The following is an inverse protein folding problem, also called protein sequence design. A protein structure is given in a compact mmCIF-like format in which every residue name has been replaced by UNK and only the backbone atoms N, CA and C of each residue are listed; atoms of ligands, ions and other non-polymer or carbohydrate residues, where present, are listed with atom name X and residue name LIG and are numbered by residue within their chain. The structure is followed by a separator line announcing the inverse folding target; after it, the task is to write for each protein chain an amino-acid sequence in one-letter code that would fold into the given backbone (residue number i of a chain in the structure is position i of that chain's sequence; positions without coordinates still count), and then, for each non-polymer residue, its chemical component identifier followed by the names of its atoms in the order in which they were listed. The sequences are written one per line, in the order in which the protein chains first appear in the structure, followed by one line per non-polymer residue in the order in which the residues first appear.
data_IF_151325461676
#
_entry.id   IF_151325461676
#
_cell.length_a   1.000
_cell.length_b   1.000
_cell.length_c   1.000
_cell.angle_alpha   90.00
_cell.angle_beta   90.00
_cell.angle_gamma   90.00
#
_symmetry.space_group_name_H-M   'P 1'
#
loop_
_entity.id
_entity.type
_entity.pdbx_description
1 polymer ?
#
# COMPACT_ATOMS: atom_id res chain seq x y z
N UNK A 1 43.92 -37.05 19.92
CA UNK A 1 42.30 -36.93 18.57
C UNK A 1 41.06 -36.45 19.46
N UNK A 2 40.63 -35.47 19.57
CA UNK A 2 39.24 -34.88 20.50
C UNK A 2 39.27 -33.12 20.08
N UNK A 3 38.45 -33.15 18.79
CA UNK A 3 38.01 -31.84 18.42
C UNK A 3 36.67 -31.45 17.70
N UNK A 4 36.13 -32.53 17.20
CA UNK A 4 34.84 -32.75 16.27
C UNK A 4 34.01 -32.03 17.12
N UNK A 5 33.54 -32.86 18.26
CA UNK A 5 32.40 -33.12 19.30
C UNK A 5 32.34 -31.44 20.34
N UNK A 6 33.59 -31.30 20.65
CA UNK A 6 33.53 -29.73 21.78
C UNK A 6 33.39 -28.88 20.30
N UNK A 7 33.67 -28.57 19.84
CA UNK A 7 33.17 -27.68 18.69
C UNK A 7 32.16 -27.47 18.13
N UNK A 8 31.29 -28.50 18.03
CA UNK A 8 29.64 -28.66 17.94
C UNK A 8 28.60 -28.33 18.65
N UNK A 9 29.32 -28.64 20.03
CA UNK A 9 28.70 -28.39 20.95
C UNK A 9 28.60 -27.01 21.61
N UNK A 10 29.93 -25.88 21.25
CA UNK A 10 29.56 -24.56 21.47
C UNK A 10 29.06 -23.82 20.41
N UNK A 11 28.79 -24.88 19.73
CA UNK A 11 28.20 -23.95 18.21
C UNK A 11 26.35 -24.12 18.32
N UNK A 12 26.12 -25.54 19.25
CA UNK A 12 25.21 -25.57 19.38
C UNK A 12 23.96 -24.46 20.73
N UNK A 13 25.06 -24.43 21.59
CA UNK A 13 24.84 -23.57 22.93
C UNK A 13 24.89 -21.87 22.50
N UNK A 14 25.57 -21.82 21.13
CA UNK A 14 25.50 -20.40 20.81
C UNK A 14 23.90 -19.98 20.29
N UNK A 15 23.81 -20.89 19.45
CA UNK A 15 22.50 -20.87 18.83
C UNK A 15 21.53 -20.89 19.78
N UNK A 16 21.15 -21.89 20.56
CA UNK A 16 20.10 -21.73 21.99
C UNK A 16 20.38 -20.40 22.64
N UNK A 17 21.55 -20.04 22.85
CA UNK A 17 21.47 -18.66 23.68
C UNK A 17 21.43 -17.31 22.74
N UNK A 18 21.31 -17.29 21.15
CA UNK A 18 21.04 -16.78 20.66
C UNK A 18 19.19 -16.49 20.65
N UNK A 19 18.52 -17.54 20.36
CA UNK A 19 17.09 -18.11 20.41
C UNK A 19 16.91 -17.09 21.59
N UNK A 20 17.45 -17.82 22.94
CA UNK A 20 16.58 -17.19 23.93
C UNK A 20 16.64 -15.55 23.94
N UNK A 21 18.03 -14.96 23.36
CA UNK A 21 18.27 -13.24 23.22
C UNK A 21 17.03 -13.02 22.33
N UNK A 22 16.76 -13.28 21.08
CA UNK A 22 15.56 -13.37 20.29
C UNK A 22 14.25 -13.11 20.88
N UNK A 23 13.85 -14.32 21.87
CA UNK A 23 12.89 -14.09 22.06
C UNK A 23 12.05 -13.42 23.33
N UNK A 24 13.48 -13.21 23.85
CA UNK A 24 13.57 -11.90 24.84
C UNK A 24 12.82 -10.56 24.34
N UNK A 25 13.73 -10.15 23.01
CA UNK A 25 13.23 -9.05 22.33
C UNK A 25 11.96 -8.50 21.73
N UNK A 26 11.63 -10.04 21.64
CA UNK A 26 10.09 -10.39 20.87
C UNK A 26 8.69 -9.70 22.31
N UNK A 27 9.64 -10.70 23.13
CA UNK A 27 8.56 -9.77 24.54
C UNK A 27 8.37 -8.48 24.74
N UNK A 28 9.78 -7.94 24.75
CA UNK A 28 10.20 -6.50 25.09
C UNK A 28 9.02 -5.98 24.00
N UNK A 29 9.32 -6.32 22.79
CA UNK A 29 8.60 -5.43 21.68
C UNK A 29 7.05 -5.50 21.72
N UNK A 30 7.10 -6.70 22.27
CA UNK A 30 5.32 -7.26 22.69
C UNK A 30 4.29 -6.44 24.03
N UNK A 31 5.56 -6.11 24.91
CA UNK A 31 5.24 -5.32 26.29
C UNK A 31 5.18 -3.42 25.77
N UNK A 32 6.11 -2.81 24.91
CA UNK A 32 6.28 -1.62 24.65
C UNK A 32 5.16 -1.13 23.58
N UNK A 33 4.40 -2.36 22.33
CA UNK A 33 3.36 -2.07 21.63
C UNK A 33 2.21 -2.15 22.64
N UNK A 34 2.12 -3.14 23.82
CA UNK A 34 0.41 -2.81 24.43
C UNK A 34 0.76 -1.76 25.31
N UNK A 35 1.75 -0.92 25.82
CA UNK A 35 1.94 0.27 26.23
C UNK A 35 1.17 0.84 25.57
N UNK A 36 1.94 1.21 24.24
CA UNK A 36 1.70 2.25 23.35
C UNK A 36 -0.12 2.22 22.91
N UNK A 37 -0.45 1.06 22.46
CA UNK A 37 -1.83 0.80 22.55
C UNK A 37 -2.87 1.25 23.38
N UNK A 38 -2.72 0.76 24.57
CA UNK A 38 -3.36 1.28 26.26
C UNK A 38 -3.17 2.59 25.96
N UNK A 39 -2.11 3.57 25.43
CA UNK A 39 -2.01 4.91 25.78
C UNK A 39 -3.00 5.61 25.07
N UNK A 40 -2.54 4.81 23.64
CA UNK A 40 -3.71 5.41 22.49
C UNK A 40 -5.35 5.41 22.86
N UNK A 41 -5.43 3.99 23.32
CA UNK A 41 -6.71 3.94 23.43
C UNK A 41 -7.24 4.74 25.42
N UNK A 42 -7.09 4.71 25.98
CA UNK A 42 -7.18 5.85 27.05
C UNK A 42 -7.31 7.31 26.19
N UNK A 43 -6.49 7.99 25.34
CA UNK A 43 -6.73 9.52 24.63
C UNK A 43 -8.01 9.14 24.07
N UNK A 44 -7.92 7.73 23.59
CA UNK A 44 -9.67 7.98 22.76
C UNK A 44 -10.74 7.97 23.03
N UNK A 45 -10.48 7.24 24.74
CA UNK A 45 -11.51 7.08 25.65
C UNK A 45 -11.96 8.58 26.16
N UNK A 46 -10.95 9.57 26.50
CA UNK A 46 -10.58 10.83 27.59
C UNK A 46 -11.43 11.98 26.74
N UNK A 47 -11.61 11.45 25.27
CA UNK A 47 -11.90 12.64 24.39
C UNK A 47 -13.14 12.34 23.90
N UNK A 48 -14.14 11.71 24.91
CA UNK A 48 -15.55 11.63 24.63
C UNK A 48 -16.34 11.68 23.48
N UNK A 49 -16.61 10.28 22.88
CA UNK A 49 -17.68 10.11 21.84
C UNK A 49 -17.80 11.05 20.44
N UNK A 50 -16.70 11.68 20.20
CA UNK A 50 -16.38 12.05 19.12
C UNK A 50 -16.11 10.93 18.38
N UNK A 51 -16.96 10.80 17.10
CA UNK A 51 -16.77 9.97 16.33
C UNK A 51 -15.52 10.56 15.58
N UNK A 52 -14.78 9.76 15.63
CA UNK A 52 -13.35 9.82 14.91
C UNK A 52 -13.64 9.57 13.80
N UNK A 53 -14.28 10.36 12.65
CA UNK A 53 -14.11 10.25 11.12
C UNK A 53 -12.50 10.13 11.47
N UNK A 54 -12.21 8.35 11.19
CA UNK A 54 -11.04 7.83 10.40
C UNK A 54 -11.15 8.54 9.16
N UNK A 55 -10.04 8.99 9.29
CA UNK A 55 -9.41 9.94 8.00
C UNK A 55 -9.28 8.75 6.94
N UNK A 56 -10.47 7.34 6.79
CA UNK A 56 -10.62 6.94 5.41
C UNK A 56 -11.58 8.15 4.88
N UNK A 57 -11.60 7.63 3.35
CA UNK A 57 -12.63 8.39 2.70
C UNK A 57 -14.38 8.72 3.42
N UNK A 58 -14.92 9.89 3.50
CA UNK A 58 -15.98 10.02 4.04
C UNK A 58 -17.28 9.48 3.10
N UNK A 59 -17.93 9.06 3.65
CA UNK A 59 -19.29 8.47 2.89
C UNK A 59 -19.91 8.58 1.65
N UNK A 60 -19.80 10.15 1.36
CA UNK A 60 -19.71 10.57 -0.09
C UNK A 60 -18.53 10.01 -1.01
N UNK A 61 -17.01 10.25 -0.61
CA UNK A 61 -15.90 9.50 -1.32
C UNK A 61 -16.18 8.27 -1.84
N UNK A 62 -16.84 7.37 -0.93
CA UNK A 62 -16.61 5.95 -1.45
C UNK A 62 -17.71 5.66 -2.23
N UNK A 63 -19.34 6.54 -2.07
CA UNK A 63 -20.50 6.44 -3.25
C UNK A 63 -19.84 6.48 -4.67
N UNK A 64 -18.34 6.73 -5.18
CA UNK A 64 -17.95 6.68 -6.52
C UNK A 64 -17.83 5.17 -7.23
N UNK A 65 -17.06 4.35 -5.99
CA UNK A 65 -16.86 3.01 -6.10
C UNK A 65 -17.96 1.89 -6.09
N UNK A 66 -19.14 2.43 -4.84
CA UNK A 66 -20.19 2.10 -5.01
C UNK A 66 -20.96 2.04 -5.81
N UNK A 67 -21.02 2.51 -6.89
CA UNK A 67 -22.01 2.67 -8.33
C UNK A 67 -21.59 1.92 -9.22
N UNK A 68 -20.31 1.27 -8.78
CA UNK A 68 -19.37 0.01 -9.79
C UNK A 68 -19.79 -1.12 -8.92
N UNK A 69 -21.11 -1.82 -8.47
CA UNK A 69 -21.64 -2.55 -7.50
C UNK A 69 -21.51 -4.23 -7.93
N UNK A 70 -20.71 -4.37 -9.58
CA UNK A 70 -20.72 -5.12 -9.71
C UNK A 70 -18.78 -5.83 -9.80
N UNK A 71 -18.22 -4.72 -9.34
CA UNK A 71 -16.77 -5.02 -9.81
C UNK A 71 -16.49 -5.13 -8.12
N UNK A 72 -14.92 -5.76 -7.88
CA UNK A 72 -14.92 -6.36 -6.40
C UNK A 72 -14.42 -5.74 -5.52
N UNK A 73 -14.03 -4.13 -5.92
CA UNK A 73 -13.63 -2.79 -5.44
C UNK A 73 -14.99 -2.90 -4.44
N UNK A 74 -16.19 -2.45 -5.68
CA UNK A 74 -17.71 -1.80 -4.78
C UNK A 74 -18.16 -2.42 -4.04
N UNK A 75 -17.89 -4.15 -4.21
CA UNK A 75 -18.38 -5.04 -3.31
C UNK A 75 -17.22 -4.51 -1.98
N UNK A 76 -15.96 -4.75 -1.95
CA UNK A 76 -15.29 -4.39 -0.98
C UNK A 76 -15.53 -3.23 -0.09
N UNK A 77 -15.72 -1.92 -0.81
CA UNK A 77 -16.43 -1.24 -0.17
C UNK A 77 -18.15 -1.04 0.60
N UNK A 78 -18.76 -1.94 0.00
CA UNK A 78 -20.11 -1.98 0.81
C UNK A 78 -20.01 -3.05 1.59
N UNK A 79 -19.12 -4.69 2.07
CA UNK A 79 -18.45 -4.89 2.89
C UNK A 79 -17.73 -4.01 4.36
N UNK A 80 -17.05 -3.05 3.71
CA UNK A 80 -16.34 -1.99 4.63
C UNK A 80 -17.58 -0.96 5.08
N UNK A 81 -18.66 -0.52 4.80
CA UNK A 81 -19.52 0.23 5.10
C UNK A 81 -20.60 -0.52 6.02
N UNK A 82 -21.00 -2.30 6.05
CA UNK A 82 -21.65 -2.77 6.85
C UNK A 82 -20.94 -3.20 8.28
N UNK A 83 -19.19 -3.28 7.55
CA UNK A 83 -18.99 -3.14 9.40
C UNK A 83 -19.22 -2.11 10.08
N UNK A 84 -19.52 -0.98 9.61
CA UNK A 84 -19.75 0.48 10.46
C UNK A 84 -21.11 0.09 11.00
N UNK A 85 -21.92 -0.22 10.08
CA UNK A 85 -23.02 -0.25 10.73
C UNK A 85 -23.98 -1.48 11.62
N UNK A 86 -23.11 -2.89 11.38
CA UNK A 86 -23.51 -3.62 12.06
C UNK A 86 -22.30 -4.79 12.36
N UNK A 87 -22.30 -4.85 13.53
CA UNK A 87 -20.82 -5.83 14.01
C UNK A 87 -21.29 -7.51 13.78
N UNK A 88 -20.67 -7.72 12.33
CA UNK A 88 -20.91 -9.63 12.34
C UNK A 88 -19.05 -9.80 12.24
N UNK A 89 -19.23 -10.27 13.44
CA UNK A 89 -17.61 -10.41 13.85
C UNK A 89 -17.14 -11.57 12.89
N UNK A 90 -17.47 -11.88 11.99
CA UNK A 90 -17.12 -13.03 10.88
C UNK A 90 -16.45 -12.27 10.09
N UNK A 91 -17.42 -11.51 9.69
CA UNK A 91 -16.99 -10.41 8.42
C UNK A 91 -16.07 -9.25 8.82
N UNK A 92 -15.70 -8.64 10.05
CA UNK A 92 -15.03 -8.48 10.67
C UNK A 92 -13.50 -9.08 10.47
N UNK A 93 -13.32 -10.25 11.07
CA UNK A 93 -11.98 -11.04 10.80
C UNK A 93 -11.53 -11.14 9.05
N UNK A 94 -12.63 -11.69 7.93
CA UNK A 94 -12.26 -11.70 7.15
C UNK A 94 -11.36 -10.73 6.71
N UNK A 95 -12.00 -9.88 6.90
CA UNK A 95 -11.70 -8.19 6.00
C UNK A 95 -10.76 -7.10 6.57
N UNK A 96 -9.92 -7.49 7.86
CA UNK A 96 -9.30 -6.72 8.58
C UNK A 96 -7.72 -6.62 7.39
N UNK A 97 -6.75 -5.47 7.88
CA UNK A 97 -5.53 -5.37 7.38
C UNK A 97 -4.72 -6.65 7.97
N UNK A 98 -4.67 -7.09 8.92
CA UNK A 98 -4.17 -8.05 9.75
C UNK A 98 -4.21 -9.42 9.28
N UNK A 99 -5.22 -9.75 8.79
CA UNK A 99 -5.88 -10.64 8.04
C UNK A 99 -5.86 -11.76 6.90
N UNK A 100 -6.27 -10.14 6.34
CA UNK A 100 -6.30 -10.69 4.63
C UNK A 100 -5.72 -9.39 3.41
N UNK A 101 -4.56 -8.88 4.28
CA UNK A 101 -3.54 -8.06 3.98
C UNK A 101 -3.84 -6.84 2.96
N UNK A 102 -5.65 -6.90 2.72
CA UNK A 102 -6.18 -5.36 2.15
C UNK A 102 -5.37 -3.89 2.60
N UNK A 103 -4.77 -3.51 1.84
CA UNK A 103 -4.65 -2.40 1.91
C UNK A 103 -5.62 -1.33 1.44
N UNK A 104 -6.04 -1.53 0.56
CA UNK A 104 -6.87 -0.06 -0.07
C UNK A 104 -7.34 -0.70 -1.61
N UNK A 105 -8.05 0.19 -2.07
CA UNK A 105 -8.68 0.56 -3.60
C UNK A 105 -7.62 1.56 -3.94
N UNK A 106 -6.74 1.38 -5.19
CA UNK A 106 -5.83 2.46 -5.71
C UNK A 106 -6.53 3.88 -5.78
N UNK A 107 -7.96 4.19 -5.68
CA UNK A 107 -8.70 5.59 -6.17
C UNK A 107 -9.07 6.22 -5.00
N UNK A 108 -8.68 5.28 -3.66
CA UNK A 108 -8.73 5.76 -2.27
C UNK A 108 -7.56 5.69 -1.46
N UNK A 109 -6.25 5.74 -2.02
CA UNK A 109 -5.48 5.26 -1.63
C UNK A 109 -4.49 6.70 -1.68
N UNK A 110 -4.84 7.69 -2.89
CA UNK A 110 -4.34 8.83 -2.64
C UNK A 110 -5.26 9.84 -2.99
N UNK A 111 -4.87 11.60 -2.20
CA UNK A 111 -5.72 12.65 -2.25
C UNK A 111 -4.98 13.64 -3.52
N UNK A 112 -5.71 13.74 -4.23
CA UNK A 112 -4.97 15.05 -5.34
C UNK A 112 -5.79 16.46 -4.62
N UNK A 113 -5.30 17.59 -5.09
CA UNK A 113 -5.98 18.78 -4.63
C UNK A 113 -6.82 19.38 -5.42
N UNK A 114 -6.07 19.33 -6.92
CA UNK A 114 -6.94 19.69 -8.13
C UNK A 114 -7.43 18.59 -8.41
N UNK A 115 -9.23 19.03 -8.70
CA UNK A 115 -9.93 18.10 -9.47
C UNK A 115 -10.08 17.40 -10.89
N UNK A 116 -9.10 18.72 -11.48
CA UNK A 116 -8.95 18.38 -13.20
C UNK A 116 -7.65 17.62 -12.94
N UNK A 117 -6.52 17.88 -12.09
CA UNK A 117 -5.56 16.78 -12.57
C UNK A 117 -6.35 15.49 -11.86
N UNK A 118 -7.12 15.16 -10.66
CA UNK A 118 -7.40 14.11 -10.46
C UNK A 118 -7.90 13.67 -11.47
N UNK A 119 -8.74 14.23 -12.08
CA UNK A 119 -9.80 13.42 -13.43
C UNK A 119 -8.42 13.06 -14.23
N UNK A 120 -7.49 13.91 -14.43
CA UNK A 120 -6.59 13.78 -15.95
C UNK A 120 -5.97 12.34 -15.66
N UNK A 121 -5.23 12.25 -14.09
CA UNK A 121 -4.49 11.37 -13.73
C UNK A 121 -5.69 9.91 -13.83
N UNK A 122 -6.78 10.18 -13.25
CA UNK A 122 -7.85 8.90 -13.17
C UNK A 122 -8.30 8.19 -14.91
N UNK A 123 -8.35 9.31 -15.69
CA UNK A 123 -7.77 9.23 -17.28
C UNK A 123 -7.10 8.08 -17.99
N UNK A 124 -5.73 8.86 -17.31
CA UNK A 124 -4.72 8.17 -17.66
C UNK A 124 -4.38 6.69 -16.98
N UNK A 125 -4.92 6.45 -15.63
CA UNK A 125 -4.95 5.42 -14.95
C UNK A 125 -5.70 4.18 -15.66
N UNK A 126 -7.05 4.80 -16.44
CA UNK A 126 -7.93 3.96 -16.65
C UNK A 126 -8.98 3.18 -15.48
N UNK A 127 -9.83 3.24 -15.69
CA UNK A 127 -11.20 2.81 -14.53
C UNK A 127 -10.66 1.28 -13.74
N UNK A 128 -9.91 0.01 -14.86
CA UNK A 128 -9.73 -1.27 -14.59
C UNK A 128 -8.47 -0.74 -12.94
N UNK A 129 -7.69 0.32 -13.69
CA UNK A 129 -6.41 0.38 -12.57
C UNK A 129 -7.51 1.00 -11.64
N UNK A 130 -7.62 2.23 -11.75
CA UNK A 130 -8.54 2.95 -10.43
C UNK A 130 -9.43 1.95 -9.27
N UNK A 131 -10.05 1.32 -9.75
CA UNK A 131 -10.73 -0.03 -9.76
C UNK A 131 -9.80 -1.20 -8.65
N UNK A 132 -8.38 -1.38 -8.78
CA UNK A 132 -7.78 -2.05 -8.19
C UNK A 132 -7.37 -2.42 -7.12
N UNK A 133 -7.80 -3.83 -6.26
CA UNK A 133 -7.63 -3.58 -4.99
C UNK A 133 -6.12 -4.05 -4.66
N UNK A 134 -5.05 -3.10 -3.75
CA UNK A 134 -4.08 -3.22 -3.37
C UNK A 134 -3.78 -4.31 -2.24
N UNK A 135 -3.08 -5.15 -2.55
CA UNK A 135 -2.86 -6.32 -1.20
C UNK A 135 -1.29 -6.11 -0.94
N UNK A 136 -0.98 -6.40 0.32
CA UNK A 136 0.66 -6.41 1.56
C UNK A 136 0.90 -6.90 0.37
N UNK A 137 0.76 -8.73 0.44
CA UNK A 137 1.24 -9.90 -0.30
C UNK A 137 0.75 -10.67 -0.57
N UNK A 138 1.91 -11.39 -1.63
CA UNK A 138 1.26 -12.53 -2.53
C UNK A 138 0.44 -13.76 -1.82
N UNK A 139 0.37 -13.34 -0.47
CA UNK A 139 -0.40 -14.83 0.09
C UNK A 139 -1.93 -14.06 0.38
N UNK A 140 -2.04 -12.85 0.61
CA UNK A 140 -3.52 -11.91 0.67
C UNK A 140 -3.86 -12.62 -1.11
N UNK A 141 -3.18 -12.50 -1.96
CA UNK A 141 -3.80 -12.02 -3.34
C UNK A 141 -4.57 -13.77 -3.37
N UNK A 142 -4.11 -14.56 -3.29
CA UNK A 142 -4.30 -16.02 -3.40
C UNK A 142 -5.58 -16.19 -2.65
N UNK A 143 -5.65 -16.01 -1.05
CA UNK A 143 -6.83 -15.65 -0.59
C UNK A 143 -8.42 -15.09 -1.59
N UNK A 144 -7.82 -14.07 -2.13
CA UNK A 144 -9.18 -12.93 -2.49
C UNK A 144 -9.90 -14.39 -3.55
N UNK A 145 -8.88 -15.15 -4.10
CA UNK A 145 -9.54 -16.20 -5.45
C UNK A 145 -9.03 -17.80 -5.09
N UNK A 146 -9.90 -18.53 -5.33
CA UNK A 146 -9.73 -20.09 -5.39
C UNK A 146 -10.07 -20.81 -6.93
N UNK A 147 -9.24 -21.99 -6.94
CA UNK A 147 -9.83 -22.62 -8.18
C UNK A 147 -10.07 -23.53 -8.15
N UNK A 148 -10.76 -24.34 -8.37
CA UNK A 148 -10.80 -26.30 -7.90
C UNK A 148 -9.98 -27.05 -8.83
N UNK A 149 -10.15 -27.98 -8.69
CA UNK A 149 -8.81 -29.25 -9.08
C UNK A 149 -9.29 -28.93 -11.02
N UNK A 150 -10.02 -28.37 -11.79
CA UNK A 150 -10.38 -27.94 -13.08
C UNK A 150 -9.41 -26.40 -13.27
N UNK A 151 -9.58 -25.69 -12.02
CA UNK A 151 -8.92 -24.46 -12.58
C UNK A 151 -10.42 -23.74 -12.74
N UNK A 152 -11.35 -24.20 -12.32
CA UNK A 152 -12.28 -22.87 -12.02
C UNK A 152 -12.56 -22.14 -11.41
N UNK A 153 -12.84 -21.17 -10.54
CA UNK A 153 -13.19 -20.32 -9.79
C UNK A 153 -14.56 -20.60 -8.92
N UNK A 154 -13.73 -20.94 -7.58
CA UNK A 154 -14.34 -21.19 -6.42
C UNK A 154 -15.81 -20.14 -6.17
N UNK A 155 -16.81 -20.08 -6.91
CA UNK A 155 -17.76 -18.49 -6.49
C UNK A 155 -18.34 -19.19 -4.81
N UNK A 156 -17.92 -19.65 -4.21
CA UNK A 156 -18.02 -20.25 -3.25
C UNK A 156 -17.27 -19.69 -2.02
N UNK A 157 -15.97 -19.32 -2.78
CA UNK A 157 -14.83 -19.08 -1.50
C UNK A 157 -14.32 -17.75 -1.46
N UNK A 158 -13.41 -16.93 -0.70
CA UNK A 158 -12.78 -15.58 -1.13
C UNK A 158 -13.29 -14.72 -1.10
N UNK A 159 -13.51 -13.75 -2.09
CA UNK A 159 -14.37 -12.87 -2.09
C UNK A 159 -15.47 -12.59 -2.80
N UNK A 160 -15.77 -13.68 -3.66
CA UNK A 160 -16.73 -14.52 -4.08
C UNK A 160 -17.67 -15.10 -3.12
N UNK A 161 -17.32 -16.01 -2.53
CA UNK A 161 -18.19 -16.13 -1.25
C UNK A 161 -18.66 -15.25 -0.24
N UNK A 162 -17.96 -14.27 -0.09
CA UNK A 162 -18.06 -13.03 0.79
C UNK A 162 -19.30 -12.30 0.02
N UNK A 163 -18.70 -11.84 -1.33
CA UNK A 163 -19.83 -11.28 -1.80
C UNK A 163 -21.27 -12.14 -1.96
N UNK A 164 -21.32 -13.53 -2.25
CA UNK A 164 -22.62 -14.24 -2.12
C UNK A 164 -23.08 -14.30 -0.92
N UNK A 165 -22.10 -14.39 0.52
CA UNK A 165 -23.00 -13.93 1.65
C UNK A 165 -23.93 -12.78 1.78
N UNK A 166 -23.77 -11.49 1.48
CA UNK A 166 -24.68 -10.32 1.07
C UNK A 166 -25.51 -10.12 -0.04
N UNK A 167 -25.63 -11.52 -1.11
CA UNK A 167 -26.47 -11.53 -2.00
C UNK A 167 -26.34 -11.03 -3.12
N UNK A 168 -25.00 -10.67 -2.94
CA UNK A 168 -24.39 -9.65 -4.55
C UNK A 168 -22.90 -10.86 -5.35
N UNK A 169 -22.48 -10.43 -6.62
CA UNK A 169 -21.59 -11.15 -7.29
C UNK A 169 -20.87 -9.82 -8.00
N UNK A 170 -19.11 -10.78 -8.29
CA UNK A 170 -18.46 -10.07 -9.14
C UNK A 170 -18.56 -10.63 -10.18
N UNK A 171 -18.50 -9.33 -11.29
CA UNK A 171 -18.86 -9.79 -12.99
C UNK A 171 -17.40 -9.83 -13.37
N UNK A 172 -17.04 -10.01 -14.12
CA UNK A 172 -15.91 -10.05 -15.01
C UNK A 172 -14.97 -9.86 -14.20
N UNK A 173 -12.82 -9.68 -14.86
CA UNK A 173 -11.78 -9.97 -14.62
C UNK A 173 -11.47 -8.42 -13.47
N UNK A 174 -11.12 -8.41 -11.92
CA UNK A 174 -10.40 -7.40 -11.53
C UNK A 174 -9.27 -7.62 -11.20
N UNK A 175 -7.93 -5.88 -10.75
CA UNK A 175 -7.47 -6.34 -10.67
C UNK A 175 -6.77 -6.27 -9.93
N UNK A 176 -5.64 -6.62 -9.32
CA UNK A 176 -5.26 -6.74 -7.74
C UNK A 176 -3.75 -6.81 -8.06
N UNK A 177 -2.85 -6.04 -7.33
CA UNK A 177 -1.60 -5.57 -6.98
C UNK A 177 -1.02 -5.84 -5.36
N UNK A 178 -0.32 -6.45 -5.63
CA UNK A 178 0.88 -6.63 -4.86
C UNK A 178 1.92 -6.06 -4.37
N UNK A 179 1.86 -5.56 -2.96
CA UNK A 179 3.07 -4.32 -2.97
C UNK A 179 4.25 -5.06 -2.93
N UNK A 180 4.08 -5.74 -1.63
CA UNK A 180 5.62 -6.64 -1.72
C UNK A 180 6.36 -7.91 -3.26
N UNK A 181 5.41 -7.47 -4.13
CA UNK A 181 5.92 -8.18 -5.30
C UNK A 181 6.21 -7.06 -6.18
N UNK A 182 5.91 -5.67 -5.95
CA UNK A 182 6.72 -4.66 -6.89
C UNK A 182 7.97 -4.24 -6.01
N UNK A 183 8.75 -3.63 -7.45
CA UNK A 183 10.08 -3.29 -7.48
C UNK A 183 10.14 -1.91 -6.51
N UNK A 184 10.17 -1.13 -5.68
CA UNK A 184 10.65 0.32 -5.07
C UNK A 184 11.42 0.96 -5.91
N UNK A 185 11.19 2.28 -5.92
CA UNK A 185 11.93 3.43 -6.36
C UNK A 185 13.06 3.27 -5.28
N UNK A 186 14.05 3.25 -5.99
CA UNK A 186 15.72 3.10 -5.29
C UNK A 186 16.17 3.98 -4.94
N UNK A 187 15.77 5.58 -5.35
CA UNK A 187 16.78 7.04 -5.45
C UNK A 187 16.21 7.83 -4.29
N UNK A 188 16.26 8.87 -4.01
CA UNK A 188 16.34 9.21 -2.66
C UNK A 188 14.71 10.19 -2.68
N UNK A 189 14.65 10.68 -1.48
CA UNK A 189 13.48 11.73 -1.01
C UNK A 189 13.88 12.96 -1.33
N UNK A 190 13.21 13.83 -1.36
CA UNK A 190 13.12 15.08 -0.90
C UNK A 190 13.48 15.20 0.68
N UNK A 191 14.87 16.15 0.84
CA UNK A 191 14.98 16.43 2.74
C UNK A 191 13.86 16.81 3.03
N UNK A 192 13.74 16.71 4.20
CA UNK A 192 12.93 17.74 5.33
C UNK A 192 11.03 17.65 4.51
N UNK A 193 10.95 16.85 3.71
CA UNK A 193 9.56 16.48 2.98
C UNK A 193 8.47 16.28 3.85
N UNK A 194 7.35 16.28 4.10
CA UNK A 194 6.53 15.84 5.01
C UNK A 194 5.98 14.77 4.46
N UNK A 195 5.47 14.72 3.12
CA UNK A 195 5.19 13.83 2.40
C UNK A 195 6.11 13.24 1.92
N UNK A 196 7.36 12.80 2.01
CA UNK A 196 8.31 11.78 1.51
C UNK A 196 8.29 11.82 0.36
N UNK A 197 7.99 13.26 -0.49
CA UNK A 197 8.24 12.88 -2.28
C UNK A 197 9.46 12.46 -2.63
N UNK A 198 9.63 11.86 -4.25
CA UNK A 198 10.31 11.47 -4.62
C UNK A 198 11.41 12.27 -5.23
N UNK A 199 12.63 12.51 -4.67
CA UNK A 199 13.67 13.47 -5.45
C UNK A 199 14.45 12.82 -6.98
N UNK A 200 13.17 12.99 -7.74
CA UNK A 200 13.25 12.83 -9.02
C UNK A 200 14.38 13.67 -10.31
N UNK A 201 15.14 13.84 -10.52
CA UNK A 201 15.88 14.89 -11.76
C UNK A 201 14.51 15.65 -12.35
N UNK A 202 14.74 16.45 -12.58
CA UNK A 202 14.11 17.34 -13.73
C UNK A 202 14.63 16.91 -15.15
N UNK A 203 13.15 17.18 -16.07
CA UNK A 203 13.32 16.65 -17.37
C UNK A 203 14.13 17.63 -17.73
N UNK A 204 15.03 17.01 -19.09
CA UNK A 204 16.46 18.26 -19.60
C UNK A 204 16.15 17.68 -20.52
N UNK A 205 15.61 18.78 -21.33
CA UNK A 205 16.22 19.35 -23.15
C UNK A 205 17.65 18.91 -23.96
N UNK A 206 18.13 18.55 -24.52
CA UNK A 206 19.33 18.71 -25.48
C UNK A 206 20.09 20.19 -25.04
N UNK A 207 19.47 20.78 -24.52
CA UNK A 207 20.27 22.05 -24.59
C UNK A 207 20.61 22.06 -23.15
N UNK A 208 20.22 21.01 -22.09
CA UNK A 208 20.02 21.15 -20.92
C UNK A 208 19.40 21.79 -19.96
N UNK A 209 18.49 22.73 -20.47
CA UNK A 209 17.42 23.09 -20.14
C UNK A 209 15.96 22.57 -19.42
N UNK A 210 15.71 22.76 -18.10
CA UNK A 210 13.94 22.18 -18.08
C UNK A 210 13.44 22.65 -19.05
N UNK A 211 12.33 21.84 -19.48
CA UNK A 211 11.54 22.08 -20.54
C UNK A 211 10.47 22.83 -20.04
N UNK A 212 10.04 23.84 -20.70
CA UNK A 212 8.93 25.14 -20.21
C UNK A 212 7.90 24.34 -19.99
N UNK A 213 6.84 24.74 -18.81
CA UNK A 213 5.79 24.25 -18.84
C UNK A 213 5.87 22.98 -17.72
N UNK A 214 6.86 22.12 -17.79
CA UNK A 214 6.60 21.15 -16.86
C UNK A 214 6.82 21.25 -15.43
N UNK A 215 5.74 20.85 -14.52
CA UNK A 215 5.52 21.42 -13.42
C UNK A 215 5.86 20.34 -12.21
N UNK A 216 5.40 18.94 -12.33
CA UNK A 216 6.09 17.93 -11.38
C UNK A 216 5.83 17.01 -12.34
N UNK A 217 6.08 16.00 -11.50
CA UNK A 217 6.16 14.33 -11.62
C UNK A 217 4.57 14.18 -10.92
N UNK A 218 3.67 13.19 -11.56
CA UNK A 218 2.60 12.67 -11.27
C UNK A 218 2.70 12.20 -10.14
N UNK A 219 3.60 11.01 -9.40
CA UNK A 219 3.85 10.46 -8.29
C UNK A 219 3.87 11.55 -6.95
N UNK A 220 4.55 12.74 -7.35
CA UNK A 220 4.94 13.77 -6.08
C UNK A 220 3.84 14.87 -6.07
N UNK A 221 2.41 14.41 -7.01
CA UNK A 221 1.27 15.13 -6.86
C UNK A 221 0.24 14.50 -5.84
N UNK A 222 0.48 13.18 -5.84
CA UNK A 222 -0.63 12.45 -4.55
C UNK A 222 0.15 12.71 -4.07
N UNK A 223 -1.23 13.36 -2.68
CA UNK A 223 -1.22 13.47 -1.13
C UNK A 223 -1.54 11.69 -0.55
N UNK A 224 -0.74 11.34 1.01
CA UNK A 224 -0.57 10.05 1.43
C UNK A 224 -0.76 10.14 2.68
N UNK A 225 -2.00 10.15 2.87
CA UNK A 225 -1.85 9.89 5.17
C UNK A 225 -1.04 8.88 5.27
N UNK A 226 -0.26 9.85 6.39
CA UNK A 226 0.80 9.40 7.16
C UNK A 226 1.00 8.10 7.48
N UNK A 227 0.13 7.41 7.23
CA UNK A 227 0.01 6.04 7.66
C UNK A 227 -0.14 4.98 6.76
N UNK A 228 0.10 5.75 5.31
CA UNK A 228 0.66 5.23 4.28
C UNK A 228 1.88 5.71 3.48
N UNK A 229 2.60 6.30 4.15
CA UNK A 229 4.02 7.16 3.90
C UNK A 229 5.13 6.18 4.56
N UNK A 230 5.30 5.38 5.62
CA UNK A 230 6.29 4.20 6.07
C UNK A 230 5.84 3.04 6.14
N UNK A 231 6.37 1.95 5.74
CA UNK A 231 6.13 0.54 6.91
C UNK A 231 4.64 -0.08 6.48
N UNK A 232 4.63 0.44 4.89
CA UNK A 232 3.06 -0.40 4.31
C UNK A 232 3.62 -1.90 3.75
N UNK A 233 5.02 -1.69 3.19
CA UNK A 233 5.07 -3.35 2.95
C UNK A 233 5.94 -3.85 4.37
N UNK A 234 6.02 -5.39 3.96
CA UNK A 234 6.91 -6.54 4.71
C UNK A 234 8.52 -5.28 4.72
N UNK A 235 8.77 -4.99 3.39
CA UNK A 235 10.44 -4.42 3.51
C UNK A 235 10.39 -3.11 4.51
N UNK A 236 8.98 -2.70 4.58
CA UNK A 236 9.29 -1.11 5.20
C UNK A 236 9.21 0.06 4.61
N UNK A 237 8.29 -0.07 3.31
CA UNK A 237 8.54 0.87 2.24
C UNK A 237 7.02 2.10 2.37
N UNK A 238 7.01 2.44 2.33
CA UNK A 238 5.64 3.49 1.62
C UNK A 238 4.98 3.36 0.30
N UNK A 239 3.91 3.83 0.22
CA UNK A 239 2.67 3.69 -1.03
C UNK A 239 3.59 4.46 -2.14
N UNK A 240 4.06 5.30 -2.13
CA UNK A 240 4.83 6.54 -2.86
C UNK A 240 5.79 6.14 -3.91
N UNK A 241 6.59 5.04 -2.94
CA UNK A 241 7.92 4.88 -3.35
C UNK A 241 7.58 3.06 -4.23
N UNK A 242 6.47 2.59 -3.64
CA UNK A 242 6.26 1.06 -4.06
C UNK A 242 4.44 1.67 -5.39
N UNK A 243 3.57 1.95 -4.87
CA UNK A 243 2.58 1.51 -5.35
C UNK A 243 2.15 2.63 -6.57
N UNK A 244 2.71 4.18 -6.60
CA UNK A 244 2.10 4.86 -7.29
C UNK A 244 3.59 5.00 -7.96
N UNK A 245 4.69 4.82 -7.43
CA UNK A 245 5.45 4.92 -8.54
C UNK A 245 5.39 3.76 -9.73
N UNK A 246 5.71 2.67 -9.22
CA UNK A 246 4.29 1.69 -10.34
C UNK A 246 3.75 2.14 -11.01
N UNK A 247 2.53 2.70 -10.57
CA UNK A 247 1.57 2.97 -11.56
C UNK A 247 2.19 4.48 -12.28
N UNK A 248 2.92 5.84 -11.99
CA UNK A 248 2.97 6.31 -12.82
C UNK A 248 4.23 6.65 -13.09
N UNK A 249 4.91 6.24 -12.33
CA UNK A 249 6.73 6.02 -12.76
C UNK A 249 7.61 7.50 -12.44
N UNK A 250 7.85 7.99 -13.64
CA UNK A 250 8.45 9.11 -14.25
C UNK A 250 7.14 10.05 -14.75
N UNK A 251 5.99 9.98 -14.98
CA UNK A 251 4.88 10.47 -15.28
C UNK A 251 5.20 11.80 -15.29
N UNK A 252 5.56 12.73 -16.32
CA UNK A 252 5.81 14.43 -16.21
C UNK A 252 4.21 15.17 -16.37
N UNK A 253 4.60 16.10 -15.65
CA UNK A 253 2.64 17.26 -15.46
C UNK A 253 3.06 18.28 -16.38
N UNK A 254 2.69 18.62 -17.30
CA UNK A 254 2.29 20.10 -18.11
C UNK A 254 1.37 20.94 -17.76
N UNK A 255 2.19 22.08 -17.86
CA UNK A 255 0.83 23.02 -18.03
C UNK A 255 0.05 23.09 -19.58
N UNK A 256 0.14 22.78 -20.05
CA UNK A 256 -0.44 23.12 -21.21
C UNK A 256 -0.27 21.93 -22.68
N UNK A 257 -0.65 21.49 -23.79
CA UNK A 257 -0.30 20.41 -24.49
C UNK A 257 1.15 20.44 -25.70
N UNK A 258 0.96 22.42 -25.62
CA UNK A 258 1.49 23.05 -26.64
C UNK A 258 3.12 22.98 -25.81
N UNK A 259 3.15 23.08 -24.61
CA UNK A 259 4.47 22.83 -23.71
C UNK A 259 5.12 21.50 -23.63
N UNK A 260 4.11 20.57 -23.47
CA UNK A 260 4.26 19.13 -23.55
C UNK A 260 4.75 18.39 -24.77
N UNK A 261 4.47 19.10 -25.61
CA UNK A 261 4.47 19.02 -27.21
C UNK A 261 6.20 19.19 -27.81
N UNK A 262 6.53 20.37 -27.39
CA UNK A 262 7.73 21.08 -27.22
C UNK A 262 8.81 20.09 -26.22
N UNK A 263 8.17 19.29 -25.16
CA UNK A 263 9.25 18.44 -24.27
C UNK A 263 8.92 16.93 -25.06
N UNK A 264 8.59 16.70 -26.17
CA UNK A 264 8.57 15.17 -26.67
C UNK A 264 10.16 14.68 -26.34
N UNK A 265 11.37 15.38 -26.79
CA UNK A 265 12.59 14.64 -26.78
C UNK A 265 13.21 14.23 -25.33
N UNK A 266 12.74 14.87 -24.17
CA UNK A 266 12.80 14.41 -22.58
C UNK A 266 11.79 13.26 -21.86
N UNK A 267 10.45 13.04 -22.60
CA UNK A 267 9.23 12.13 -22.47
C UNK A 267 9.71 10.60 -22.51
N UNK A 268 10.22 9.93 -21.60
CA UNK A 268 10.18 8.82 -22.14
C UNK A 268 9.55 7.66 -21.33
N UNK A 269 8.66 8.06 -19.90
CA UNK A 269 7.35 7.39 -19.21
C UNK A 269 6.16 7.82 -19.81
N UNK A 270 5.42 8.72 -20.09
CA UNK A 270 4.61 9.25 -20.58
C UNK A 270 4.49 10.93 -19.72
N UNK A 271 3.61 11.65 -20.15
CA UNK A 271 3.52 12.86 -19.83
C UNK A 271 1.73 13.11 -20.08
N UNK A 272 1.26 14.31 -19.38
CA UNK A 272 -0.11 14.69 -19.02
C UNK A 272 0.42 16.53 -18.88
N UNK A 273 -0.91 16.96 -20.14
CA UNK A 273 -0.85 18.35 -19.95
C UNK A 273 -2.31 18.91 -19.29
N UNK A 274 -2.52 19.43 -18.45
CA UNK A 274 -3.34 20.38 -17.78
C UNK A 274 -5.11 20.72 -18.73
N UNK A 275 -4.54 20.95 -19.57
CA UNK A 275 -5.22 21.15 -20.79
C UNK A 275 -5.98 19.60 -21.64
N UNK A 276 -5.53 18.48 -21.15
CA UNK A 276 -6.05 17.40 -21.30
C UNK A 276 -5.29 16.78 -22.15
N UNK A 277 -3.91 16.89 -22.67
CA UNK A 277 -3.11 15.82 -23.39
C UNK A 277 -2.61 14.76 -22.51
N UNK A 278 -2.40 13.85 -23.22
CA UNK A 278 -2.32 12.65 -22.62
C UNK A 278 -1.17 11.59 -23.53
N UNK A 279 -0.04 11.50 -23.11
CA UNK A 279 0.79 10.53 -24.30
C UNK A 279 1.08 9.35 -23.15
N UNK A 280 1.08 8.12 -23.48
CA UNK A 280 1.60 7.13 -22.60
C UNK A 280 2.45 6.48 -22.43
N UNK A 281 3.36 6.79 -23.46
CA UNK A 281 4.85 6.46 -23.80
C UNK A 281 5.46 7.37 -24.64
N UNK A 282 6.80 7.28 -25.42
CA UNK A 282 7.28 7.51 -26.03
C UNK A 282 6.39 7.18 -27.54
N UNK A 283 5.69 8.00 -28.49
CA UNK A 283 5.33 7.52 -29.20
C UNK A 283 3.73 7.17 -29.36
N UNK A 284 3.49 7.24 -28.12
CA UNK A 284 1.66 6.90 -28.01
C UNK A 284 0.98 7.86 -27.56
N UNK A 285 0.41 8.39 -28.11
CA UNK A 285 -0.98 9.58 -28.14
C UNK A 285 -2.19 9.23 -27.60
N UNK A 286 -2.80 9.72 -27.08
CA UNK A 286 -4.12 9.49 -27.00
C UNK A 286 -4.52 10.82 -27.25
N UNK A 287 -5.77 10.61 -28.26
CA UNK A 287 -6.34 11.51 -29.05
C UNK A 287 -7.91 11.42 -28.88
N UNK A 288 -9.04 12.87 -29.03
CA UNK A 288 -10.10 12.72 -28.88
C UNK A 288 -10.98 13.12 -27.15
N UNK A 289 -12.35 13.66 -27.75
CA UNK A 289 -12.70 13.86 -26.25
C UNK A 289 -12.69 13.15 -24.68
N UNK A 290 -11.61 13.70 -24.23
CA UNK A 290 -11.73 13.26 -22.68
C UNK A 290 -13.51 12.89 -22.43
N UNK A 291 -13.41 11.25 -21.99
CA UNK A 291 -14.92 10.90 -21.24
C UNK A 291 -14.66 11.70 -19.47
N UNK A 292 -15.76 12.16 -19.10
CA UNK A 292 -15.99 12.00 -17.76
C UNK A 292 -15.73 11.06 -16.90
N UNK A 293 -14.42 10.98 -16.51
CA UNK A 293 -13.92 9.73 -15.55
C UNK A 293 -15.11 9.68 -14.24
N UNK A 294 -15.39 8.44 -14.16
CA UNK A 294 -16.94 8.50 -13.33
C UNK A 294 -16.12 8.16 -11.72
N UNK A 295 -14.46 7.58 -11.75
CA UNK A 295 -13.82 7.28 -10.41
C UNK A 295 -12.77 8.69 -10.63
N UNK A 296 -12.69 9.16 -9.62
CA UNK A 296 -11.57 10.13 -9.62
C UNK A 296 -10.75 9.99 -7.84
N UNK A 297 -9.34 10.46 -8.13
CA UNK A 297 -8.91 10.89 -6.43
C UNK A 297 -9.52 11.68 -6.06
N UNK A 298 -9.65 10.85 -4.75
CA UNK A 298 -9.57 11.72 -3.46
C UNK A 298 -9.65 13.04 -3.31
N UNK A 299 -10.79 13.78 -2.72
CA UNK A 299 -9.97 15.23 -2.38
C UNK A 299 -9.32 15.45 -1.05
N UNK A 300 -8.13 16.57 -0.75
CA UNK A 300 -7.39 16.72 0.30
C UNK A 300 -8.59 17.37 1.11
N UNK A 301 -8.89 16.98 1.77
CA UNK A 301 -9.44 17.26 3.39
C UNK A 301 -8.41 18.28 4.01
N UNK A 302 -9.18 19.21 4.37
CA UNK A 302 -8.36 20.00 5.74
C UNK A 302 -7.80 19.58 6.84
N UNK A 303 -6.72 20.01 7.12
CA UNK A 303 -6.03 19.24 8.44
C UNK A 303 -6.40 20.04 9.54
N UNK A 304 -6.61 19.36 10.37
CA UNK A 304 -7.29 19.08 12.12
C UNK A 304 -6.19 19.39 12.48
N UNK A 305 -5.46 20.44 13.08
CA UNK A 305 -4.73 20.54 14.26
C UNK A 305 -4.25 19.57 15.39
N UNK A 306 -5.23 18.77 15.61
CA UNK A 306 -5.70 17.75 16.97
C UNK A 306 -4.90 16.71 16.48
N UNK A 307 -4.87 16.03 15.24
CA UNK A 307 -4.28 14.92 14.60
C UNK A 307 -2.69 14.22 14.77
N UNK A 308 -2.06 15.35 14.81
CA UNK A 308 -0.26 15.13 14.61
C UNK A 308 0.39 13.98 15.91
N UNK A 309 -0.17 13.98 17.45
CA UNK A 309 0.26 13.29 18.22
C UNK A 309 -0.13 11.58 18.40
N UNK A 310 -1.10 11.52 17.44
CA UNK A 310 -2.26 10.61 17.71
C UNK A 310 -1.44 9.25 16.02
N UNK A 311 -1.26 10.24 15.18
CA UNK A 311 -0.34 9.91 14.01
C UNK A 311 1.11 9.66 14.21
N UNK A 312 1.83 10.05 15.14
CA UNK A 312 3.29 9.93 15.53
C UNK A 312 3.01 8.91 16.28
N UNK A 313 1.84 8.24 17.31
CA UNK A 313 1.57 7.46 18.00
C UNK A 313 1.52 6.06 17.17
N UNK A 314 0.39 6.26 15.94
CA UNK A 314 0.19 4.98 15.56
C UNK A 314 1.21 4.89 14.29
N UNK A 315 2.70 5.19 13.73
CA UNK A 315 3.56 5.29 12.82
C UNK A 315 4.24 4.79 14.18
N UNK A 316 4.99 4.98 15.32
CA UNK A 316 5.48 4.62 16.44
C UNK A 316 5.22 2.61 16.33
N UNK A 317 3.26 3.00 16.28
CA UNK A 317 3.35 1.03 16.45
C UNK A 317 3.39 0.45 15.50
N UNK A 318 3.06 0.71 14.14
CA UNK A 318 3.38 0.30 13.30
C UNK A 318 4.99 -0.20 12.55
N UNK A 319 5.72 0.84 13.32
CA UNK A 319 7.26 0.41 13.32
C UNK A 319 7.49 -0.20 14.27
N UNK A 320 7.29 -0.61 15.88
CA UNK A 320 7.22 -2.06 16.52
C UNK A 320 6.75 -2.98 15.53
N UNK A 321 5.74 -2.78 14.94
CA UNK A 321 4.85 -4.35 14.64
C UNK A 321 5.92 -4.89 13.54
N UNK A 322 6.12 -3.76 12.18
CA UNK A 322 7.26 -4.38 11.53
C UNK A 322 8.62 -5.40 12.44
N UNK A 323 9.49 -4.34 13.17
CA UNK A 323 10.04 -4.77 14.24
C UNK A 323 10.14 -6.26 14.52
N UNK A 324 9.29 -6.03 15.09
CA UNK A 324 8.64 -7.47 15.32
C UNK A 324 8.53 -8.62 15.08
N UNK A 325 7.88 -8.69 13.82
CA UNK A 325 7.69 -9.61 12.56
C UNK A 325 9.25 -10.32 12.63
N UNK A 326 10.32 -9.34 11.85
CA UNK A 326 11.69 -9.47 11.40
C UNK A 326 12.18 -9.91 12.41
N UNK A 327 12.28 -9.47 13.75
CA UNK A 327 12.78 -10.41 15.00
C UNK A 327 12.74 -12.21 15.08
N UNK A 328 10.92 -12.28 14.97
CA UNK A 328 10.46 -12.86 14.74
C UNK A 328 10.93 -14.64 13.77
N UNK A 329 11.23 -13.80 12.33
CA UNK A 329 11.86 -14.22 11.19
C UNK A 329 13.29 -14.50 11.62
N UNK A 330 13.91 -13.62 12.18
CA UNK A 330 15.23 -13.89 12.83
C UNK A 330 15.30 -14.86 13.69
N UNK A 331 14.71 -15.39 14.67
CA UNK A 331 14.42 -16.36 15.56
C UNK A 331 13.92 -17.57 14.78
N UNK A 332 12.86 -17.65 13.98
CA UNK A 332 12.73 -18.99 13.24
C UNK A 332 14.23 -19.46 12.19
N UNK A 333 14.70 -18.65 11.77
CA UNK A 333 16.27 -18.74 11.15
C UNK A 333 17.33 -19.46 11.78
N UNK A 334 16.63 -18.77 13.04
CA UNK A 334 17.69 -19.54 13.95
C UNK A 334 17.68 -21.15 14.61
N UNK A 335 16.28 -20.55 14.85
CA UNK A 335 15.85 -22.32 15.17
C UNK A 335 15.96 -23.40 13.79
N UNK A 336 16.46 -23.15 12.51
CA UNK A 336 16.69 -23.75 11.12
C UNK A 336 17.98 -23.87 11.78
N UNK A 337 18.80 -23.38 11.94
CA UNK A 337 20.66 -23.58 12.10
C UNK A 337 20.37 -24.61 13.25
N UNK A 338 20.04 -24.34 14.17
CA UNK A 338 20.31 -24.66 15.31
C UNK A 338 19.70 -26.36 15.33
N UNK A 339 18.17 -26.54 14.17
CA UNK A 339 17.88 -28.10 14.42
C UNK A 339 19.62 -28.92 13.19
N UNK A 340 19.46 -27.97 12.05
CA UNK A 340 20.70 -28.34 11.32
C UNK A 340 22.05 -29.12 12.18
N UNK A 341 22.59 -28.04 13.04
CA UNK A 341 23.48 -28.34 13.49
C UNK A 341 23.62 -29.53 14.85
N UNK A 342 22.33 -29.84 15.56
CA UNK A 342 21.94 -30.69 16.40
C UNK A 342 22.23 -31.94 15.18
N UNK A 343 21.66 -32.23 13.88
CA UNK A 343 21.23 -33.09 13.39
C UNK A 343 22.49 -33.86 12.60
N UNK A 344 23.27 -32.82 12.34
CA UNK A 344 25.19 -32.80 12.38
C UNK A 344 25.63 -33.53 13.08
N UNK A 345 25.40 -33.20 14.87
CA UNK A 345 25.87 -34.01 15.67
C UNK A 345 25.51 -35.55 15.68
N UNK A 346 24.41 -35.59 15.22
CA UNK A 346 23.55 -36.79 15.31
C UNK A 346 24.26 -37.82 14.67
N UNK A 347 24.54 -37.42 13.53
CA UNK A 347 25.30 -38.10 12.45
C UNK A 347 26.77 -38.62 12.75
N UNK A 348 27.90 -38.20 13.87
CA UNK A 348 29.15 -38.49 14.08
C UNK A 348 28.89 -39.35 15.46
#
# INVERSE_FOLDING_TARGET
MSKPNHQNNLEIKRHEDNIKFLQNEINRLGESLLELQVSLAKHQSANGTVTTNENGPTAEEEDQILRHEKSAAGLLCRLKLLKSQHASQALNLALTKDVLGIVGIVATLGRVEDDNLSRLLSEYLGLETMLAIVCRTSEAVMVLEKYDGDGTVLTSAGIHGLGASIGKSIKGRFLVICLDDLSPYVGGFVADDPQRKLALPKPQLPNGECPCGFLDYAVNTINLDGNNLVNVTSSGHGLRETLFYSLFSRLQIYRTRAEMLLALPCINHGALSLDGGIIKKSGVFILGSSKDTEIKFLAKSGESSMTAKYEETEDMIKKLKLKRTHVAEDMQREQELLDFAKANLAQV
#
